data_IF_674037221357
#
_entry.id   IF_674037221357
#
_cell.length_a   1.000
_cell.length_b   1.000
_cell.length_c   1.000
_cell.angle_alpha   90.00
_cell.angle_beta   90.00
_cell.angle_gamma   90.00
#
_symmetry.space_group_name_H-M   'P 1'
#
loop_
_entity.id
_entity.type
_entity.pdbx_description
1 polymer ?
#
# COMPACT_ATOMS: atom_id res chain seq x y z
N UNK A 1 -0.83 -13.76 3.94
CA UNK A 1 -1.93 -13.75 4.07
C UNK A 1 -2.49 -15.33 4.36
N UNK A 2 -2.55 -16.35 4.71
CA UNK A 2 -2.39 -17.87 4.95
C UNK A 2 -3.03 -17.97 6.43
N UNK A 3 -1.72 -17.76 7.14
CA UNK A 3 -1.63 -17.63 8.69
C UNK A 3 -2.95 -17.05 9.21
N UNK A 4 -3.48 -16.02 8.96
CA UNK A 4 -4.61 -14.94 9.70
C UNK A 4 -6.02 -15.55 9.15
N UNK A 5 -6.57 -15.91 10.30
CA UNK A 5 -8.02 -15.88 10.21
C UNK A 5 -8.56 -14.19 9.83
N UNK A 6 -8.55 -13.86 8.96
CA UNK A 6 -8.95 -12.42 9.01
C UNK A 6 -10.82 -12.48 9.22
N UNK A 7 -11.62 -13.49 9.17
CA UNK A 7 -12.97 -13.37 9.92
C UNK A 7 -13.18 -13.11 11.23
N UNK A 8 -11.98 -13.23 12.16
CA UNK A 8 -11.98 -13.37 13.95
C UNK A 8 -11.71 -12.30 13.67
N UNK A 9 -10.97 -11.56 12.88
CA UNK A 9 -10.23 -10.24 13.44
C UNK A 9 -11.54 -9.19 13.73
N UNK A 10 -11.75 -8.27 14.22
CA UNK A 10 -12.60 -7.60 14.66
C UNK A 10 -11.90 -6.05 14.37
N UNK A 11 -11.49 -5.46 13.36
CA UNK A 11 -10.97 -4.86 12.91
C UNK A 11 -10.12 -4.79 11.17
N UNK A 12 -10.73 -3.11 10.61
CA UNK A 12 -10.53 -3.14 9.55
C UNK A 12 -9.21 -3.31 8.87
N UNK A 13 -9.54 -4.41 8.02
CA UNK A 13 -8.40 -4.99 7.08
C UNK A 13 -7.76 -3.85 5.92
N UNK A 14 -6.90 -3.24 6.11
CA UNK A 14 -6.07 -2.78 4.78
C UNK A 14 -4.82 -3.21 4.30
N UNK A 15 -5.21 -3.35 3.31
CA UNK A 15 -3.57 -3.89 2.08
C UNK A 15 -3.47 -2.69 1.12
N UNK A 16 -1.86 -2.36 1.34
CA UNK A 16 -1.26 -1.64 0.43
C UNK A 16 -0.26 -2.07 -0.54
N UNK A 17 -1.27 -1.99 -1.76
CA UNK A 17 -0.46 -2.42 -2.77
C UNK A 17 0.63 -1.90 -3.84
N UNK A 18 1.66 -2.16 -4.26
CA UNK A 18 2.43 -1.26 -4.95
C UNK A 18 2.88 -2.13 -5.95
N UNK A 19 2.46 -1.24 -7.49
CA UNK A 19 2.46 -1.27 -8.97
C UNK A 19 3.44 -0.68 -9.49
N UNK A 20 4.30 -0.71 -10.52
CA UNK A 20 4.93 -0.11 -11.62
C UNK A 20 4.78 -0.24 -12.69
N UNK A 21 4.93 0.96 -13.52
CA UNK A 21 4.49 0.65 -14.99
C UNK A 21 6.09 -0.23 -15.94
N UNK A 22 5.68 -1.31 -16.09
CA UNK A 22 6.44 -1.43 -17.13
C UNK A 22 5.47 -2.10 -17.96
N UNK A 23 6.34 -1.94 -19.51
CA UNK A 23 6.24 -1.83 -20.99
C UNK A 23 4.73 -1.38 -21.04
N UNK A 24 4.16 -0.41 -20.82
CA UNK A 24 2.49 0.08 -20.88
C UNK A 24 1.76 -0.40 -19.94
N UNK A 25 2.09 -1.29 -18.50
CA UNK A 25 1.23 -1.78 -17.68
C UNK A 25 1.53 -1.88 -16.74
N UNK A 26 0.63 -1.83 -15.44
CA UNK A 26 0.95 -1.60 -13.79
C UNK A 26 1.22 -2.95 -13.61
N UNK A 27 2.46 -3.74 -13.02
CA UNK A 27 2.64 -5.11 -12.68
C UNK A 27 3.43 -4.32 -11.22
N UNK A 28 2.95 -5.33 -10.21
CA UNK A 28 3.16 -5.60 -9.09
C UNK A 28 5.32 -6.04 -9.36
N UNK A 29 6.38 -5.38 -9.08
CA UNK A 29 7.32 -5.84 -9.47
C UNK A 29 8.07 -6.31 -7.64
N UNK A 30 8.13 -7.87 -7.47
CA UNK A 30 8.45 -8.23 -6.67
C UNK A 30 9.29 -7.54 -5.60
N UNK A 31 10.54 -7.42 -6.01
CA UNK A 31 11.51 -6.46 -5.69
C UNK A 31 10.94 -5.06 -5.54
N UNK A 32 10.78 -4.06 -6.12
CA UNK A 32 9.95 -2.87 -5.34
C UNK A 32 9.02 -3.12 -4.88
N UNK A 33 8.00 -3.71 -5.06
CA UNK A 33 7.00 -4.01 -3.79
C UNK A 33 7.96 -4.52 -2.29
N UNK A 34 8.59 -5.02 -2.47
CA UNK A 34 9.19 -5.32 -0.98
C UNK A 34 9.72 -4.31 -0.31
N UNK A 35 10.20 -3.50 -0.84
CA UNK A 35 11.24 -2.41 -0.57
C UNK A 35 10.11 -1.02 -0.05
N UNK A 36 9.48 -0.76 -0.87
CA UNK A 36 7.66 -0.14 -1.04
C UNK A 36 7.31 -0.36 0.52
N UNK A 37 6.66 -1.87 0.95
CA UNK A 37 6.46 -2.10 2.09
C UNK A 37 6.79 -1.69 3.52
N UNK A 38 8.18 -1.79 3.02
CA UNK A 38 9.42 -1.65 4.19
C UNK A 38 9.13 0.04 4.34
N UNK A 39 9.12 0.92 3.19
CA UNK A 39 8.76 2.35 3.09
C UNK A 39 7.92 2.33 4.12
N UNK A 40 6.36 2.19 3.41
CA UNK A 40 5.42 2.49 3.95
C UNK A 40 5.53 2.23 5.62
N UNK A 41 5.55 1.29 5.97
CA UNK A 41 5.39 0.73 7.62
C UNK A 41 6.77 2.24 8.27
N UNK A 42 7.53 2.56 7.54
CA UNK A 42 8.71 4.06 7.76
C UNK A 42 7.61 5.12 7.77
N UNK A 43 7.26 5.38 6.91
CA UNK A 43 6.22 6.54 7.04
C UNK A 43 5.56 6.50 7.77
N UNK A 44 4.71 5.35 8.30
CA UNK A 44 3.63 5.37 8.91
C UNK A 44 4.30 6.01 10.50
N UNK A 45 5.32 5.37 10.65
CA UNK A 45 6.15 5.82 12.51
C UNK A 45 6.76 7.08 11.97
N UNK A 46 7.19 7.44 10.81
CA UNK A 46 7.74 8.66 10.85
C UNK A 46 6.61 9.93 10.51
N UNK A 47 5.67 9.81 10.60
CA UNK A 47 4.53 10.72 10.31
C UNK A 47 3.23 10.31 11.69
N UNK A 48 3.41 10.08 12.11
CA UNK A 48 2.14 9.56 13.20
C UNK A 48 0.86 8.94 12.37
N UNK A 49 1.01 8.00 11.99
CA UNK A 49 -0.23 7.93 11.01
C UNK A 49 -1.34 7.12 11.58
N UNK A 50 -2.56 7.81 12.30
CA UNK A 50 -3.58 7.26 12.77
C UNK A 50 -4.70 6.33 11.44
N UNK A 51 -4.75 7.67 10.74
CA UNK A 51 -5.39 6.56 9.98
C UNK A 51 -5.58 6.37 8.39
N UNK A 52 -6.76 5.50 7.90
CA UNK A 52 -6.44 5.04 6.47
C UNK A 52 -6.22 6.11 5.38
N UNK A 53 -6.45 7.35 5.78
CA UNK A 53 -6.20 8.49 4.66
C UNK A 53 -4.93 9.25 4.57
N UNK A 54 -4.47 8.98 5.93
CA UNK A 54 -3.45 9.26 6.05
C UNK A 54 -2.00 8.43 5.21
N UNK A 55 -2.38 7.24 4.95
CA UNK A 55 -1.84 6.42 4.41
C UNK A 55 -2.21 6.42 2.62
N UNK A 56 -2.86 7.15 2.24
CA UNK A 56 -2.93 7.87 1.10
C UNK A 56 -2.08 8.70 0.39
N UNK A 57 -1.12 9.48 1.12
CA UNK A 57 -0.14 10.54 1.72
C UNK A 57 0.61 9.94 1.52
N UNK A 58 1.23 8.37 1.30
CA UNK A 58 2.04 8.03 1.22
C UNK A 58 3.20 8.35 -0.74
N UNK A 59 3.90 8.62 -0.53
CA UNK A 59 4.33 9.08 -1.65
C UNK A 59 6.41 9.08 -1.87
N UNK A 60 6.65 8.18 -0.92
CA UNK A 60 7.98 7.56 -1.16
C UNK A 60 8.67 7.16 -2.37
N UNK A 61 9.55 7.25 -3.05
CA UNK A 61 10.36 7.15 -4.15
C UNK A 61 9.77 6.72 -5.31
N UNK A 62 8.63 7.90 -5.79
CA UNK A 62 7.89 8.30 -6.68
C UNK A 62 6.47 7.69 -6.73
N UNK A 63 6.30 6.56 -5.47
CA UNK A 63 5.32 6.10 -5.67
C UNK A 63 3.81 6.98 -5.10
N UNK A 64 2.83 7.33 -5.93
CA UNK A 64 1.67 7.82 -5.86
C UNK A 64 0.44 7.19 -5.68
N UNK A 65 -0.41 7.43 -4.43
CA UNK A 65 -2.11 6.89 -4.46
C UNK A 65 -2.87 7.21 -5.62
N UNK A 66 -3.26 6.09 -5.97
CA UNK A 66 -4.07 5.59 -7.38
C UNK A 66 -5.73 5.38 -6.57
N UNK A 67 -6.41 6.79 -6.87
CA UNK A 67 -7.74 6.50 -6.75
C UNK A 67 -8.32 5.81 -7.48
N UNK A 68 -8.17 5.52 -8.30
CA UNK A 68 -9.16 5.10 -9.48
C UNK A 68 -9.10 3.49 -9.54
N UNK A 69 -7.78 2.87 -9.30
CA UNK A 69 -7.05 1.90 -8.60
C UNK A 69 -7.93 1.50 -7.34
N UNK A 70 -8.02 2.43 -6.33
CA UNK A 70 -8.02 1.63 -5.26
C UNK A 70 -9.71 1.66 -4.63
N UNK A 71 -9.55 0.63 -3.54
CA UNK A 71 -11.22 0.65 -2.93
C UNK A 71 -11.48 1.29 -1.54
N UNK A 72 -11.56 0.86 -0.82
CA UNK A 72 -12.12 1.38 0.58
C UNK A 72 -11.03 0.44 1.52
N UNK A 73 -10.83 -0.96 1.22
CA UNK A 73 -9.65 -1.59 2.03
C UNK A 73 -8.50 -1.55 0.97
N UNK A 74 -8.36 -1.34 -0.19
CA UNK A 74 -7.13 -1.91 -1.40
C UNK A 74 -6.65 -0.54 -1.54
N UNK A 75 -5.31 -0.04 -0.95
CA UNK A 75 -4.99 0.98 -1.17
C UNK A 75 -3.77 0.92 -2.75
N UNK A 76 -3.92 1.25 -3.60
CA UNK A 76 -2.87 0.90 -4.75
C UNK A 76 -2.11 2.26 -4.73
N UNK A 77 -0.65 1.91 -4.68
CA UNK A 77 0.17 2.92 -5.45
C UNK A 77 0.81 2.66 -6.58
N UNK A 78 1.12 3.66 -7.56
CA UNK A 78 1.80 3.13 -8.38
C UNK A 78 2.85 3.98 -8.52
N UNK A 79 4.20 3.87 -9.51
CA UNK A 79 5.03 4.47 -9.97
C UNK A 79 5.41 4.28 -11.53
#
# INVERSE_FOLDING_TARGET
>A
FSAINTKALKAKVVTPEFKDYKNGNLKVISFFAKKARGLMVRYIIDNNCETSADLKKFNSEGYAFDENLSSENNLIFTR
#
